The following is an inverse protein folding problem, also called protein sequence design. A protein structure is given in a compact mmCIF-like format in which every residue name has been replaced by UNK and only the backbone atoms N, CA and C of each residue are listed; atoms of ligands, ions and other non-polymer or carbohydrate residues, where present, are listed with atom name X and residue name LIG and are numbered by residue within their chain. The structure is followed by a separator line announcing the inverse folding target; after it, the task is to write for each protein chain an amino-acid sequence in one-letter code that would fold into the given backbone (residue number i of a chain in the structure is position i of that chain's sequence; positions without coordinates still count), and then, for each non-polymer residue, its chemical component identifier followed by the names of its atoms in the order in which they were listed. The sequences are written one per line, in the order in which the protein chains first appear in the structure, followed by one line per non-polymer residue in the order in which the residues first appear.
data_IF_400607646408
#
_entry.id   IF_400607646408
#
_cell.length_a   1.000
_cell.length_b   1.000
_cell.length_c   1.000
_cell.angle_alpha   90.00
_cell.angle_beta   90.00
_cell.angle_gamma   90.00
#
_symmetry.space_group_name_H-M   'P 1'
#
loop_
_entity.id
_entity.type
_entity.pdbx_description
1 polymer ?
#
# COMPACT_ATOMS: atom_id res chain seq x y z
N UNK A 1 -11.05 -24.52 -4.29
CA UNK A 1 -9.62 -24.05 -4.06
C UNK A 1 -9.55 -22.79 -3.00
N UNK A 2 -8.86 -22.49 -1.94
CA UNK A 2 -9.03 -21.62 -1.46
C UNK A 2 -8.06 -20.85 -1.37
N UNK A 3 -8.17 -20.00 -2.07
CA UNK A 3 -7.12 -18.70 -2.70
C UNK A 3 -7.15 -17.64 -1.49
N UNK A 4 -6.19 -18.18 -0.97
CA UNK A 4 -5.75 -17.06 0.36
C UNK A 4 -5.23 -15.89 -0.57
N UNK A 5 -5.36 -14.71 -0.36
CA UNK A 5 -4.75 -13.46 -0.54
C UNK A 5 -4.00 -12.81 -0.26
N UNK A 6 -2.23 -13.54 -0.61
CA UNK A 6 -1.40 -13.67 0.16
C UNK A 6 -0.93 -12.50 -0.20
N UNK A 7 -1.45 -10.93 -1.17
CA UNK A 7 -1.10 -9.74 -1.16
C UNK A 7 -1.29 -8.84 -0.03
N UNK A 8 -2.45 -8.98 0.84
CA UNK A 8 -2.95 -8.36 1.81
C UNK A 8 -1.80 -8.80 2.84
N UNK A 9 -1.49 -9.85 2.90
CA UNK A 9 -0.80 -10.54 4.23
C UNK A 9 0.58 -10.05 3.79
N UNK A 10 1.11 -10.07 2.45
CA UNK A 10 2.49 -9.97 2.24
C UNK A 10 2.79 -8.33 2.77
N UNK A 11 1.85 -7.39 2.36
CA UNK A 11 1.74 -6.26 2.59
C UNK A 11 1.98 -5.21 4.04
N UNK A 12 1.38 -6.24 4.62
CA UNK A 12 0.57 -5.77 6.30
C UNK A 12 1.95 -6.67 6.83
N UNK A 13 2.69 -7.78 6.77
CA UNK A 13 4.14 -8.04 7.52
C UNK A 13 5.10 -7.18 6.31
N UNK A 14 5.02 -6.77 5.46
CA UNK A 14 6.36 -5.86 5.30
C UNK A 14 6.23 -4.53 5.86
N UNK A 15 4.92 -3.85 6.07
CA UNK A 15 4.51 -2.44 6.64
C UNK A 15 5.21 -2.87 8.25
N UNK A 16 4.73 -4.05 8.94
CA UNK A 16 4.70 -4.13 10.56
C UNK A 16 5.99 -4.73 10.50
N UNK A 17 6.35 -5.69 10.20
CA UNK A 17 7.47 -6.80 10.93
C UNK A 17 8.47 -5.97 9.93
N UNK A 18 8.81 -5.62 8.60
CA UNK A 18 10.45 -5.26 8.00
C UNK A 18 10.26 -3.93 8.28
N UNK A 19 9.48 -3.20 8.14
CA UNK A 19 9.46 -1.46 8.73
C UNK A 19 9.08 -0.90 9.74
N UNK A 20 8.32 -1.87 10.33
CA UNK A 20 8.18 -1.29 11.72
C UNK A 20 6.80 -0.23 12.55
N UNK A 21 6.23 -0.23 10.92
CA UNK A 21 5.36 0.62 10.74
C UNK A 21 4.07 0.29 11.81
N UNK A 22 3.47 1.15 12.73
CA UNK A 22 2.25 0.53 13.85
C UNK A 22 1.13 1.64 12.32
N UNK A 23 0.16 1.10 12.40
CA UNK A 23 -1.30 0.89 11.52
C UNK A 23 -2.67 0.94 12.29
N UNK A 24 -2.41 0.93 13.47
CA UNK A 24 -3.52 1.15 14.84
C UNK A 24 -3.61 2.69 14.49
N UNK A 25 -4.62 3.11 14.96
CA UNK A 25 -5.45 4.79 14.40
C UNK A 25 -4.84 5.32 13.95
N UNK A 26 -4.26 5.42 12.73
CA UNK A 26 -3.27 5.80 11.20
C UNK A 26 -4.65 6.14 10.33
N UNK A 27 -4.44 7.34 9.30
CA UNK A 27 -5.13 7.63 8.35
C UNK A 27 -4.09 7.11 7.33
N UNK A 28 -5.24 6.22 6.60
CA UNK A 28 -3.96 5.66 5.39
C UNK A 28 -5.14 6.05 4.17
N UNK A 29 -4.18 6.62 3.22
CA UNK A 29 -4.61 7.28 1.77
C UNK A 29 -4.16 6.27 0.73
N UNK A 30 -5.35 5.08 0.00
CA UNK A 30 -5.33 4.32 -1.01
C UNK A 30 -5.33 5.14 -2.23
N UNK A 31 -4.24 5.36 -3.28
CA UNK A 31 -4.92 5.36 -4.31
C UNK A 31 -4.66 4.24 -5.42
N UNK A 32 -6.05 4.38 -6.16
CA UNK A 32 -6.69 3.03 -6.93
C UNK A 32 -7.71 2.57 -6.45
N UNK A 33 -8.43 1.86 -6.66
CA UNK A 33 -9.74 1.33 -6.50
C UNK A 33 -10.13 -0.04 -7.59
N UNK A 34 -8.52 -0.79 -7.60
CA UNK A 34 -8.48 -2.19 -8.75
C UNK A 34 -8.54 -3.22 -7.78
N UNK A 35 -7.64 -4.19 -7.88
CA UNK A 35 -7.72 -5.46 -7.93
C UNK A 35 -7.08 -5.67 -6.39
N UNK A 36 -5.83 -5.09 -7.21
CA UNK A 36 -4.32 -4.97 -5.89
C UNK A 36 -5.24 -4.31 -4.22
N UNK A 37 -5.88 -3.06 -4.44
CA UNK A 37 -6.20 -2.43 -3.39
C UNK A 37 -7.61 -3.48 -2.53
N UNK A 38 -8.44 -3.77 -3.35
CA UNK A 38 -9.27 -4.97 -2.68
C UNK A 38 -8.77 -6.06 -1.74
N UNK A 39 -7.59 -6.27 -2.21
CA UNK A 39 -6.87 -7.86 -2.09
C UNK A 39 -6.06 -6.81 -0.45
N UNK A 40 -5.33 -6.07 -0.54
CA UNK A 40 -5.33 -4.98 1.07
C UNK A 40 -5.83 -4.80 2.16
N UNK A 41 -7.62 -4.38 1.35
CA UNK A 41 -8.53 -3.65 2.40
C UNK A 41 -8.40 -4.69 3.59
N UNK A 42 -8.78 -5.68 3.48
CA UNK A 42 -9.61 -6.43 4.61
C UNK A 42 -8.53 -6.54 5.38
N UNK A 43 -6.83 -6.64 4.83
CA UNK A 43 -6.10 -7.27 6.13
C UNK A 43 -5.33 -5.82 6.83
N UNK A 44 -5.66 -4.73 6.26
CA UNK A 44 -5.31 -3.07 6.66
C UNK A 44 -6.45 -3.09 7.64
N UNK A 45 -7.63 -3.11 7.64
CA UNK A 45 -8.62 -2.86 8.67
C UNK A 45 -9.03 -3.52 9.61
N UNK A 46 -8.32 -4.79 9.92
CA UNK A 46 -7.89 -5.58 10.75
C UNK A 46 -6.80 -4.97 11.55
N UNK A 47 -6.28 -4.25 11.47
CA UNK A 47 -5.15 -3.61 12.00
C UNK A 47 -5.59 -2.03 12.88
N UNK A 48 -7.07 -2.15 12.59
CA UNK A 48 -7.79 -0.98 13.04
C UNK A 48 -7.04 0.37 13.19
N UNK A 49 -6.87 0.99 11.95
CA UNK A 49 -6.67 2.27 11.57
C UNK A 49 -8.04 3.13 11.94
N UNK A 50 -7.29 4.80 11.93
CA UNK A 50 -8.64 5.66 12.45
C UNK A 50 -9.35 5.93 10.88
N UNK A 51 -9.04 5.56 10.20
CA UNK A 51 -9.74 5.48 9.11
C UNK A 51 -8.78 5.06 7.27
N UNK A 52 -9.25 4.39 6.41
CA UNK A 52 -9.30 4.08 5.23
C UNK A 52 -9.76 5.18 4.14
N UNK A 53 -9.26 5.54 3.85
CA UNK A 53 -9.59 7.11 2.38
C UNK A 53 -8.77 6.11 1.25
N UNK A 54 -10.09 5.95 0.23
CA UNK A 54 -10.09 5.08 -1.06
C UNK A 54 -10.14 6.20 -1.89
N UNK A 55 -8.99 6.93 -2.93
CA UNK A 55 -9.17 7.69 -3.59
C UNK A 55 -8.64 7.30 -5.27
N UNK A 56 -9.69 7.80 -6.38
CA UNK A 56 -9.72 6.66 -7.48
C UNK A 56 -10.06 7.94 -8.87
N UNK A 57 -9.22 7.51 -9.98
CA UNK A 57 -9.51 8.14 -11.39
C UNK A 57 -11.40 8.35 -11.10
N UNK A 58 -11.89 7.05 -11.37
CA UNK A 58 -13.03 6.69 -11.09
C UNK A 58 -13.85 6.53 -10.06
N UNK A 59 -14.51 7.84 -9.65
CA UNK A 59 -14.91 7.86 -8.19
C UNK A 59 -16.04 6.82 -7.96
N UNK A 60 -16.83 5.99 -8.82
CA UNK A 60 -17.81 5.60 -8.45
C UNK A 60 -16.99 3.88 -7.60
N UNK A 61 -15.74 3.58 -8.63
CA UNK A 61 -15.49 2.66 -8.18
C UNK A 61 -15.08 2.72 -6.95
N UNK A 62 -13.96 3.89 -6.19
CA UNK A 62 -13.44 4.13 -4.74
C UNK A 62 -14.75 3.69 -3.70
N UNK A 63 -15.66 4.51 -4.01
CA UNK A 63 -16.98 4.61 -3.39
C UNK A 63 -17.70 3.23 -3.46
N UNK A 64 -17.84 2.82 -4.18
CA UNK A 64 -17.95 1.39 -4.16
C UNK A 64 -17.52 0.21 -3.14
N UNK A 65 -16.29 0.68 -2.97
CA UNK A 65 -14.97 -0.30 -2.83
C UNK A 65 -15.17 -0.25 -1.56
N UNK A 66 -15.52 1.06 -1.15
CA UNK A 66 -15.48 1.81 0.74
C UNK A 66 -16.43 1.00 1.37
N UNK A 67 -17.79 1.06 0.97
CA UNK A 67 -18.78 0.36 1.09
C UNK A 67 -19.14 -1.19 0.94
N UNK A 68 -18.83 -1.76 -0.15
CA UNK A 68 -18.25 -2.89 0.28
C UNK A 68 -17.73 -3.36 1.69
N UNK A 69 -16.69 -2.35 2.04
CA UNK A 69 -15.63 -2.84 2.88
C UNK A 69 -16.58 -2.37 4.43
N UNK A 70 -17.07 -1.53 4.26
CA UNK A 70 -17.49 -0.51 5.87
C UNK A 70 -18.32 -1.25 6.96
N UNK A 71 -18.07 -2.41 6.82
CA UNK A 71 -18.30 -3.91 8.01
C UNK A 71 -17.45 -4.02 8.77
N UNK A 72 -16.07 -3.70 8.07
CA UNK A 72 -14.70 -4.09 8.45
C UNK A 72 -14.07 -2.92 9.01
N UNK A 73 -14.55 -1.51 8.76
CA UNK A 73 -14.28 -0.48 9.33
C UNK A 73 -14.23 0.73 9.03
N UNK A 74 -13.95 2.04 9.20
CA UNK A 74 -13.96 3.29 9.06
C UNK A 74 -13.58 3.14 7.43
N UNK A 75 -14.07 3.95 6.26
CA UNK A 75 -13.71 3.43 4.99
C UNK A 75 -14.59 5.11 4.68
N UNK A 76 -13.68 5.43 3.37
CA UNK A 76 -14.46 6.69 2.59
C UNK A 76 -14.00 6.23 1.38
N UNK A 77 -14.57 6.61 0.37
CA UNK A 77 -14.19 6.81 -1.07
C UNK A 77 -14.40 7.38 -2.07
N UNK A 78 -13.54 8.24 -2.58
CA UNK A 78 -13.72 9.41 -3.50
C UNK A 78 -12.73 9.69 -4.55
N UNK A 79 -13.33 10.66 -5.81
CA UNK A 79 -12.24 11.28 -6.70
C UNK A 79 -10.95 11.66 -6.57
N UNK A 80 -10.38 11.16 -7.12
CA UNK A 80 -8.91 11.75 -6.86
C UNK A 80 -8.23 13.20 -6.76
N UNK A 81 -9.76 14.02 -7.36
CA UNK A 81 -10.00 15.56 -6.95
C UNK A 81 -10.44 16.10 -6.05
N UNK A 82 -10.87 15.66 -4.80
CA UNK A 82 -11.24 15.61 -3.59
C UNK A 82 -10.58 15.27 -2.35
N UNK A 83 -9.42 14.85 -3.12
CA UNK A 83 -8.06 14.70 -1.84
C UNK A 83 -8.01 16.22 -1.38
N UNK A 84 -8.12 16.37 -0.34
CA UNK A 84 -7.54 17.58 0.39
C UNK A 84 -6.00 18.37 0.81
N UNK A 85 -5.93 18.96 0.91
CA UNK A 85 -4.37 19.51 0.55
C UNK A 85 -3.72 19.65 2.42
N UNK A 86 -3.97 18.19 3.12
CA UNK A 86 -3.87 18.01 4.47
C UNK A 86 -3.54 16.52 4.49
N UNK A 87 -2.27 16.32 5.53
CA UNK A 87 -1.65 15.27 5.42
C UNK A 87 -1.96 14.17 6.10
N UNK A 88 -1.73 12.91 5.53
CA UNK A 88 -2.18 11.59 5.90
C UNK A 88 -1.20 11.15 7.22
N UNK A 89 -1.18 9.86 7.93
CA UNK A 89 -0.04 8.99 7.87
C UNK A 89 0.74 8.34 7.21
N UNK A 90 0.27 7.76 6.08
CA UNK A 90 0.52 6.51 5.07
C UNK A 90 -0.78 6.83 3.94
N UNK A 91 0.28 6.70 2.85
CA UNK A 91 -0.47 6.84 1.58
C UNK A 91 0.40 5.29 0.44
N UNK A 92 -0.89 4.38 0.23
CA UNK A 92 -0.62 3.64 -0.42
C UNK A 92 -0.66 3.69 -2.03
N UNK A 93 0.11 4.03 -3.21
CA UNK A 93 0.11 3.74 -4.41
C UNK A 93 -0.28 2.17 -4.82
N UNK A 94 -1.36 2.00 -5.09
CA UNK A 94 -2.30 0.82 -5.91
C UNK A 94 -2.41 1.16 -7.09
N UNK A 95 -2.30 2.17 -7.80
CA UNK A 95 -2.52 2.30 -9.24
C UNK A 95 -1.96 1.70 -10.08
N UNK A 96 -2.43 1.22 -11.05
CA UNK A 96 -1.00 1.13 -12.55
C UNK A 96 -0.62 2.22 -13.43
N UNK A 97 -0.83 3.45 -12.80
CA UNK A 97 0.22 4.72 -13.16
C UNK A 97 1.61 4.69 -13.19
N UNK A 98 1.71 4.16 -12.27
CA UNK A 98 3.44 3.58 -12.29
C UNK A 98 3.87 2.97 -13.18
N UNK A 99 3.15 2.08 -13.74
CA UNK A 99 3.59 1.29 -14.80
C UNK A 99 3.26 2.29 -16.57
N UNK A 100 2.24 3.33 -15.88
CA UNK A 100 2.31 4.00 -16.97
C UNK A 100 3.59 5.61 -17.26
N UNK A 101 4.05 5.26 -16.06
CA UNK A 101 5.55 6.20 -15.16
C UNK A 101 4.45 7.62 -15.14
N UNK A 102 3.71 7.79 -14.81
CA UNK A 102 2.69 9.00 -14.66
C UNK A 102 2.34 9.05 -12.90
N UNK A 103 2.65 10.48 -12.28
CA UNK A 103 1.57 10.51 -11.31
C UNK A 103 0.56 11.00 -11.46
N UNK A 104 -0.16 10.41 -10.08
CA UNK A 104 -1.85 11.07 -10.23
C UNK A 104 -1.38 12.09 -9.48
N UNK A 105 -2.62 13.47 -10.29
CA UNK A 105 -2.48 14.91 -10.08
C UNK A 105 -3.16 14.60 -8.65
N UNK A 106 -2.29 14.91 -7.60
CA UNK A 106 -3.02 14.99 -6.24
C UNK A 106 -2.34 16.35 -4.95
N UNK A 107 -2.85 16.60 -4.11
CA UNK A 107 -2.41 18.12 -3.25
C UNK A 107 -0.92 17.60 -2.66
N UNK A 108 -0.25 17.99 -2.61
CA UNK A 108 1.25 17.66 -2.51
C UNK A 108 1.09 17.56 -0.65
N UNK A 109 0.72 18.42 0.11
CA UNK A 109 0.13 18.34 1.25
C UNK A 109 -0.28 16.90 1.71
N UNK A 110 -0.50 16.16 1.07
CA UNK A 110 -0.84 14.87 2.06
C UNK A 110 0.37 13.71 2.30
N UNK A 111 1.75 14.16 1.56
CA UNK A 111 2.53 13.45 1.77
C UNK A 111 3.81 14.07 3.08
N UNK A 112 2.91 15.43 3.25
CA UNK A 112 4.31 15.86 4.47
C UNK A 112 4.43 14.85 5.26
N UNK A 113 5.18 14.50 5.79
CA UNK A 113 5.46 14.07 7.03
C UNK A 113 4.71 12.41 6.81
N UNK A 114 4.09 11.89 5.62
CA UNK A 114 3.41 10.46 5.34
C UNK A 114 4.52 9.66 4.82
N UNK A 115 4.58 8.15 5.24
CA UNK A 115 4.80 7.36 4.88
C UNK A 115 4.24 6.89 3.41
N UNK A 116 5.44 6.70 1.94
CA UNK A 116 4.61 6.29 0.69
C UNK A 116 5.27 5.22 0.72
N UNK A 117 4.49 4.36 0.52
CA UNK A 117 4.40 3.02 -0.14
C UNK A 117 3.91 2.59 -1.50
N UNK A 118 4.61 2.23 -2.33
CA UNK A 118 4.10 1.97 -4.39
C UNK A 118 3.98 0.53 -3.81
N UNK A 119 2.95 -0.01 -4.62
CA UNK A 119 3.21 -1.19 -4.14
C UNK A 119 3.80 -2.13 -6.08
N UNK A 120 4.49 -1.20 -7.22
CA UNK A 120 5.33 -1.78 -7.30
C UNK A 120 6.84 -1.79 -7.26
N UNK A 121 7.43 -2.72 -7.63
CA UNK A 121 8.71 -2.33 -7.24
C UNK A 121 9.85 -2.57 -8.03
N UNK A 122 11.42 -2.48 -8.00
CA UNK A 122 12.34 -3.03 -8.38
C UNK A 122 12.95 -1.66 -9.12
N UNK A 123 12.09 -0.46 -9.64
CA UNK A 123 12.64 0.41 -9.64
C UNK A 123 12.14 2.11 -9.53
N UNK A 124 12.62 3.05 -9.25
CA UNK A 124 12.30 4.75 -8.71
C UNK A 124 10.83 4.69 -9.67
N UNK A 125 9.52 5.26 -8.86
CA UNK A 125 8.35 5.53 -9.89
C UNK A 125 8.10 7.16 -9.35
N UNK A 126 7.53 7.60 -10.75
CA UNK A 126 7.14 9.22 -10.20
C UNK A 126 6.26 9.37 -9.16
N UNK A 127 6.06 8.55 -8.41
CA UNK A 127 5.30 8.65 -7.19
C UNK A 127 6.08 8.61 -6.31
N UNK A 128 7.03 7.72 -6.17
CA UNK A 128 8.35 7.51 -5.09
C UNK A 128 9.11 8.94 -4.97
N UNK A 129 9.58 9.86 -6.56
CA UNK A 129 10.23 10.82 -6.74
C UNK A 129 9.01 12.32 -5.86
N UNK A 130 8.04 12.26 -6.49
CA UNK A 130 6.81 12.94 -5.71
C UNK A 130 6.69 12.76 -4.56
N UNK A 131 6.82 11.60 -3.53
CA UNK A 131 6.44 11.71 -2.44
C UNK A 131 8.09 12.34 -1.24
N UNK A 132 9.17 12.10 -1.95
CA UNK A 132 10.62 12.55 -1.68
C UNK A 132 10.67 13.94 -1.87
N UNK A 133 9.75 14.38 -2.93
CA UNK A 133 10.08 16.09 -3.34
C UNK A 133 9.30 16.71 -2.61
N UNK A 134 8.22 16.02 -1.65
CA UNK A 134 7.12 16.71 -0.84
C UNK A 134 6.87 16.03 0.52
N UNK A 135 7.89 15.82 1.07
CA UNK A 135 8.30 15.58 2.89
C UNK A 135 7.84 14.64 3.24
N UNK A 136 8.09 13.47 2.39
CA UNK A 136 7.39 11.87 2.87
C UNK A 136 8.78 11.52 3.70
N UNK A 137 7.93 10.69 5.11
CA UNK A 137 8.96 10.72 6.19
C UNK A 137 10.45 8.93 5.93
N UNK A 138 8.91 8.76 4.67
CA UNK A 138 9.81 7.80 4.15
C UNK A 138 8.76 7.18 3.21
N UNK A 139 9.78 6.37 2.25
CA UNK A 139 9.65 6.65 0.92
C UNK A 139 9.83 4.70 0.75
N UNK A 140 9.06 4.16 0.47
CA UNK A 140 9.02 2.75 -0.07
C UNK A 140 8.49 1.93 -1.51
N UNK A 141 9.46 1.21 -1.54
CA UNK A 141 9.14 0.12 -3.00
C UNK A 141 8.14 -1.06 -2.69
N UNK A 142 7.55 -1.72 -3.56
CA UNK A 142 6.35 -3.02 -3.14
C UNK A 142 7.85 -4.21 -3.13
N UNK A 143 8.64 -4.31 -2.99
CA UNK A 143 9.62 -5.30 -3.34
C UNK A 143 9.50 -5.85 -1.49
N UNK A 144 9.69 -5.34 -0.34
CA UNK A 144 9.26 -6.25 0.51
C UNK A 144 8.02 -7.13 0.85
N UNK A 145 6.82 -6.26 0.41
CA UNK A 145 5.38 -6.75 -0.21
C UNK A 145 5.59 -8.39 -0.69
N UNK A 146 6.52 -8.26 -1.89
CA UNK A 146 6.25 -9.17 -2.83
C UNK A 146 7.63 -10.45 -2.27
N UNK A 147 8.14 -10.02 -1.35
CA UNK A 147 8.78 -11.34 -0.84
C UNK A 147 8.10 -11.73 0.37
N UNK A 148 7.55 -10.91 1.31
CA UNK A 148 6.66 -11.35 2.37
C UNK A 148 5.01 -12.52 1.49
N UNK A 149 4.60 -11.92 0.40
CA UNK A 149 3.89 -13.09 -0.12
C UNK A 149 4.25 -14.54 -0.33
N UNK A 150 5.44 -14.36 -0.49
CA UNK A 150 6.20 -15.72 -1.35
C UNK A 150 6.29 -16.45 -0.34
N UNK A 151 7.01 -15.94 0.93
CA UNK A 151 6.91 -16.25 1.97
C UNK A 151 5.97 -16.95 2.70
N UNK A 152 4.97 -16.13 2.71
CA UNK A 152 3.51 -16.69 2.98
C UNK A 152 2.90 -18.48 2.24
N UNK A 153 2.80 -17.97 1.12
CA UNK A 153 2.89 -19.39 -0.11
C UNK A 153 3.96 -20.22 0.51
N UNK A 154 5.01 -19.87 0.40
CA UNK A 154 6.07 -20.88 0.91
C UNK A 154 5.74 -21.23 2.15
N UNK A 155 5.39 -20.94 3.48
CA UNK A 155 4.94 -21.41 4.78
C UNK A 155 3.74 -22.26 4.18
N UNK A 156 2.44 -22.27 3.43
CA UNK A 156 1.22 -22.60 3.68
C UNK A 156 1.59 -23.89 3.13
N UNK A 157 2.78 -24.35 1.61
CA UNK A 157 2.61 -25.52 1.23
C UNK A 157 4.07 -26.36 1.54
N UNK A 158 5.11 -26.05 2.68
CA UNK A 158 5.60 -26.44 3.36
C UNK A 158 6.35 -26.80 4.59
N UNK A 159 4.70 -25.94 5.39
CA UNK A 159 5.29 -25.49 6.87
C UNK A 159 6.15 -24.83 7.45
N UNK A 160 6.85 -24.20 6.86
CA UNK A 160 8.55 -23.53 6.91
C UNK A 160 8.17 -22.20 6.91
N UNK A 161 8.87 -21.40 7.72
CA UNK A 161 8.81 -20.10 7.68
C UNK A 161 9.82 -19.50 7.48
N UNK A 162 10.00 -19.51 6.10
CA UNK A 162 11.28 -18.42 5.24
C UNK A 162 11.96 -17.02 6.21
N UNK A 163 12.98 -16.97 6.14
CA UNK A 163 13.64 -15.63 7.06
C UNK A 163 13.28 -14.39 5.76
N UNK A 164 12.47 -13.67 5.65
CA UNK A 164 12.43 -12.54 4.69
C UNK A 164 13.73 -11.29 4.18
N UNK A 165 13.81 -10.97 5.36
CA UNK A 165 14.59 -9.72 5.34
C UNK A 165 16.03 -10.13 4.54
N UNK A 166 16.63 -11.03 4.78
CA UNK A 166 18.15 -11.48 4.10
C UNK A 166 17.59 -11.80 2.25
N UNK A 167 16.36 -12.03 1.99
CA UNK A 167 15.77 -12.35 1.01
C UNK A 167 15.57 -11.00 0.21
N UNK A 168 14.98 -9.70 0.61
CA UNK A 168 15.23 -8.37 0.46
C UNK A 168 16.14 -7.72 0.05
N UNK A 169 17.02 -8.11 0.88
CA UNK A 169 18.71 -7.64 1.31
C UNK A 169 19.34 -8.34 -0.24
N UNK A 170 19.33 -9.25 -0.38
CA UNK A 170 19.75 -10.41 -1.55
C UNK A 170 19.55 -9.54 -3.41
N UNK A 171 18.21 -9.20 -3.06
CA UNK A 171 17.38 -9.08 -4.56
C UNK A 171 17.74 -7.35 -4.50
N UNK A 172 18.01 -6.67 -3.78
CA UNK A 172 18.49 -5.03 -3.41
C UNK A 172 19.59 -5.24 -4.03
N UNK A 173 20.81 -5.79 -3.11
CA UNK A 173 22.04 -6.06 -4.25
C UNK A 173 22.12 -6.39 -5.56
N UNK A 174 21.61 -6.93 -5.92
CA UNK A 174 21.27 -7.83 -7.41
C UNK A 174 21.04 -6.18 -8.62
N UNK A 175 20.26 -5.17 -8.33
CA UNK A 175 20.07 -4.55 -9.00
C UNK A 175 20.49 -3.21 -8.34
N UNK A 176 21.51 -2.85 -7.87
CA UNK A 176 22.00 -1.70 -7.66
C UNK A 176 23.59 -1.77 -8.36
#
# INVERSE_FOLDING_TARGET
MIGENTDGIGLLNDLTKNLGIDLQNKIVLILGAGGATRGILLPLLQQRPAQVMIANRTASKATQLAKDFESYGETCGFGLEKIKDGPVDIIINATSASLEKQMPNITAGVANNAICYDLMYGKQTPFMDWAQNNNASMVVDGLGMLVEQAASAFEFWTGKQPKTQTVIEAIRALND
#
